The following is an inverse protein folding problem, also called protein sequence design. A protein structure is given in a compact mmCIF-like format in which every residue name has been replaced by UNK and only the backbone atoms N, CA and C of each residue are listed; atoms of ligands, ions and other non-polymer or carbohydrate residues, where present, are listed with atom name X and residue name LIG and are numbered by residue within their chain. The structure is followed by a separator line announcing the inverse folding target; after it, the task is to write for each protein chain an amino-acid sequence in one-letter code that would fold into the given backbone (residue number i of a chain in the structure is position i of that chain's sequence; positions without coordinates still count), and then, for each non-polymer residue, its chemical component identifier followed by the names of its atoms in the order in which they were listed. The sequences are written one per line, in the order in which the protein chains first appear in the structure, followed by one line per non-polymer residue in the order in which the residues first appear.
data_IF_156576161983
#
_entry.id   IF_156576161983
#
_cell.length_a   1.000
_cell.length_b   1.000
_cell.length_c   1.000
_cell.angle_alpha   90.00
_cell.angle_beta   90.00
_cell.angle_gamma   90.00
#
_symmetry.space_group_name_H-M   'P 1'
#
loop_
_entity.id
_entity.type
_entity.pdbx_description
1 polymer ?
#
# COMPACT_ATOMS: atom_id res chain seq x y z
N UNK A 1 18.93 13.76 -9.77
CA UNK A 1 17.96 13.02 -9.13
C UNK A 1 17.26 14.24 -8.42
N UNK A 2 16.26 14.40 -7.93
CA UNK A 2 15.09 15.49 -7.18
C UNK A 2 15.06 14.21 -5.84
N UNK A 3 16.02 14.99 -4.92
CA UNK A 3 15.96 13.85 -3.45
C UNK A 3 15.12 14.34 -2.81
N UNK A 4 14.33 15.03 -2.62
CA UNK A 4 12.81 15.32 -2.45
C UNK A 4 11.57 14.60 -2.52
N UNK A 5 11.87 14.60 -3.71
CA UNK A 5 10.55 13.58 -4.79
C UNK A 5 11.29 11.97 -4.53
N UNK A 6 12.45 11.65 -4.66
CA UNK A 6 12.86 10.34 -3.95
C UNK A 6 12.14 10.12 -2.73
N UNK A 7 12.68 10.83 -1.68
CA UNK A 7 12.12 10.72 -0.34
C UNK A 7 10.46 10.64 -0.38
N UNK A 8 9.93 11.48 -0.67
CA UNK A 8 8.45 11.33 -0.86
C UNK A 8 7.79 9.65 -1.31
N UNK A 9 8.04 9.27 -2.56
CA UNK A 9 8.13 8.41 -3.30
C UNK A 9 8.63 6.89 -2.33
N UNK A 10 9.45 7.05 -1.51
CA UNK A 10 10.47 6.46 -0.60
C UNK A 10 10.50 6.45 0.90
N UNK A 11 8.66 5.95 1.58
CA UNK A 11 8.14 6.24 2.79
C UNK A 11 8.91 5.30 3.91
N UNK A 12 9.98 4.16 3.46
CA UNK A 12 10.77 3.44 4.30
C UNK A 12 12.23 3.89 3.65
N UNK A 13 12.48 3.97 2.67
CA UNK A 13 13.35 3.96 2.23
C UNK A 13 14.19 2.90 1.11
N UNK A 14 13.26 2.12 1.18
CA UNK A 14 13.73 0.82 0.30
C UNK A 14 14.05 0.89 -0.94
N UNK A 15 15.28 0.72 -1.62
CA UNK A 15 15.35 0.43 -3.16
C UNK A 15 14.15 0.04 -3.91
N UNK A 16 14.58 0.20 -5.44
CA UNK A 16 12.91 -0.33 -5.89
C UNK A 16 12.49 0.83 -6.80
N UNK A 17 11.79 0.77 -8.06
CA UNK A 17 10.78 1.20 -8.57
C UNK A 17 9.71 1.86 -7.63
N UNK A 18 9.64 3.18 -8.06
CA UNK A 18 8.18 3.54 -7.99
C UNK A 18 6.83 3.20 -8.86
N UNK A 19 6.02 3.11 -8.42
CA UNK A 19 4.86 2.57 -8.80
C UNK A 19 3.73 3.27 -8.31
N UNK A 20 2.21 3.42 -9.21
CA UNK A 20 1.02 3.84 -8.76
C UNK A 20 0.05 2.67 -8.27
N UNK A 21 0.23 2.85 -6.87
CA UNK A 21 -0.89 1.49 -6.47
C UNK A 21 -2.11 1.81 -6.09
N UNK A 22 -2.90 1.49 -6.23
CA UNK A 22 -4.59 1.32 -6.08
C UNK A 22 -5.00 0.52 -4.59
N UNK A 23 -5.85 0.46 -3.85
CA UNK A 23 -6.10 -0.29 -2.44
C UNK A 23 -7.49 0.30 -2.31
N UNK A 24 -8.33 -0.92 -2.24
CA UNK A 24 -9.63 -0.39 -1.38
C UNK A 24 -9.03 -0.64 0.30
N UNK A 25 -10.30 0.57 1.09
CA UNK A 25 -10.16 -0.07 2.92
C UNK A 25 -11.11 0.72 3.12
N UNK A 26 -11.84 0.84 4.32
CA UNK A 26 -12.59 1.13 4.81
C UNK A 26 -12.08 2.81 5.22
N UNK A 27 -12.81 3.85 5.29
CA UNK A 27 -12.59 5.24 5.03
C UNK A 27 -12.28 5.34 6.84
N UNK A 28 -12.02 4.87 7.52
CA UNK A 28 -11.45 5.05 9.32
C UNK A 28 -9.81 5.14 8.82
N UNK A 29 -9.72 4.38 7.87
CA UNK A 29 -7.68 4.41 7.79
C UNK A 29 -7.78 5.63 6.85
N UNK A 30 -8.30 6.37 6.42
CA UNK A 30 -7.66 7.79 5.64
C UNK A 30 -6.77 8.17 6.65
N UNK A 31 -6.41 8.17 7.90
CA UNK A 31 -5.98 9.24 8.55
C UNK A 31 -4.52 8.33 8.55
N UNK A 32 -4.49 7.68 8.37
CA UNK A 32 -3.06 6.76 8.37
C UNK A 32 -2.38 6.36 6.98
N UNK A 33 -3.25 6.49 6.29
CA UNK A 33 -2.87 6.70 4.72
C UNK A 33 -2.39 8.25 4.07
N UNK A 34 -2.95 9.15 4.92
CA UNK A 34 -2.36 10.45 4.62
C UNK A 34 -1.13 10.91 6.11
N UNK A 35 -0.92 10.06 6.85
CA UNK A 35 -0.01 10.46 7.89
C UNK A 35 1.22 9.19 6.83
N UNK A 36 1.14 8.28 6.22
CA UNK A 36 2.12 7.42 5.25
C UNK A 36 2.50 8.33 3.80
N UNK A 37 1.71 8.31 3.52
CA UNK A 37 1.94 8.70 1.41
C UNK A 37 1.73 10.25 1.62
N UNK A 38 1.08 11.75 2.99
CA UNK A 38 1.22 12.78 2.75
C UNK A 38 0.26 13.26 1.27
N UNK A 39 0.75 14.32 0.70
CA UNK A 39 0.52 14.97 -0.74
C UNK A 39 0.32 14.11 -1.60
N UNK A 40 0.70 12.97 -1.72
CA UNK A 40 0.49 11.80 -2.97
C UNK A 40 -0.41 10.95 -3.28
N UNK A 41 -1.29 11.04 -2.52
CA UNK A 41 -2.89 10.12 -2.17
C UNK A 41 -4.04 10.55 -3.33
N UNK A 42 -5.09 10.12 -3.74
CA UNK A 42 -5.76 10.51 -4.34
C UNK A 42 -6.75 9.71 -3.52
N UNK A 43 -8.26 9.82 -3.41
CA UNK A 43 -9.30 9.33 -2.74
C UNK A 43 -10.76 9.06 -3.79
N UNK A 44 -11.17 7.89 -3.95
CA UNK A 44 -12.28 7.75 -4.22
C UNK A 44 -13.21 7.05 -3.72
N UNK A 45 -14.42 7.50 -3.25
CA UNK A 45 -15.78 6.75 -2.25
C UNK A 45 -16.27 5.81 -3.36
N UNK A 46 -16.32 4.48 -2.86
CA UNK A 46 -16.97 3.08 -3.33
C UNK A 46 -18.42 3.18 -2.83
N UNK A 47 -18.86 3.99 -1.74
CA UNK A 47 -20.10 3.61 -1.04
C UNK A 47 -19.81 2.53 0.29
N UNK A 48 -20.78 2.42 0.90
CA UNK A 48 -20.74 1.78 2.56
C UNK A 48 -19.98 1.99 3.15
N UNK A 49 -19.18 3.13 3.45
CA UNK A 49 -17.91 3.88 4.39
C UNK A 49 -16.51 3.04 3.78
N UNK A 50 -16.84 2.32 2.00
CA UNK A 50 -15.12 1.47 1.74
C UNK A 50 -14.71 3.11 0.70
N UNK A 51 -13.38 2.96 0.57
CA UNK A 51 -12.63 4.20 -0.40
C UNK A 51 -11.46 3.09 -1.03
N UNK A 52 -11.27 3.83 -2.52
CA UNK A 52 -9.87 3.71 -2.90
C UNK A 52 -9.40 4.34 -3.17
N UNK A 53 -8.02 4.30 -2.34
CA UNK A 53 -6.91 4.91 -2.42
C UNK A 53 -5.92 4.83 -3.57
N UNK A 54 -5.36 6.00 -3.99
CA UNK A 54 -4.54 5.48 -5.35
C UNK A 54 -3.37 6.53 -4.75
N UNK A 55 -2.10 5.47 -4.32
CA UNK A 55 -1.05 6.35 -3.85
C UNK A 55 0.52 6.03 -4.84
N UNK A 56 1.34 7.19 -5.07
CA UNK A 56 2.52 7.35 -5.94
C UNK A 56 3.31 6.75 -4.56
N UNK A 57 4.39 5.63 -4.87
CA UNK A 57 5.32 5.12 -3.90
C UNK A 57 6.04 3.71 -4.36
N UNK A 58 7.37 3.67 -4.05
CA UNK A 58 7.79 2.57 -4.24
C UNK A 58 7.35 1.21 -3.96
N UNK A 59 7.36 0.33 -4.87
CA UNK A 59 6.83 -1.48 -4.81
C UNK A 59 6.91 -1.67 -3.45
N UNK A 60 8.12 -1.53 -2.46
CA UNK A 60 8.93 -2.26 -1.94
C UNK A 60 7.90 -1.66 -0.52
N UNK A 61 7.93 -0.57 -0.61
CA UNK A 61 7.45 -0.09 0.91
C UNK A 61 5.85 -0.22 1.20
N UNK A 62 5.45 -0.10 -0.10
CA UNK A 62 3.82 -0.43 -0.30
C UNK A 62 3.45 -1.94 0.19
N UNK A 63 4.55 -2.52 -0.18
CA UNK A 63 4.27 -4.17 0.18
C UNK A 63 4.42 -4.02 1.50
N UNK A 64 5.23 -3.45 1.75
CA UNK A 64 6.14 -3.51 3.59
C UNK A 64 4.35 -2.86 4.39
N UNK A 65 4.12 -1.89 3.81
CA UNK A 65 2.65 -0.77 4.65
C UNK A 65 1.20 -1.65 4.23
N UNK A 66 1.53 -2.50 3.31
CA UNK A 66 -0.10 -3.24 2.87
C UNK A 66 0.02 -4.20 4.08
N UNK A 67 1.34 -4.96 4.24
CA UNK A 67 1.38 -5.84 5.35
C UNK A 67 1.00 -5.55 6.50
N UNK A 68 1.03 -4.38 6.60
CA UNK A 68 0.61 -3.94 8.33
C UNK A 68 -0.73 -3.58 8.61
N UNK A 69 -1.53 -3.72 7.34
CA UNK A 69 -3.19 -3.53 7.23
C UNK A 69 -3.63 -4.56 6.16
N UNK A 70 -3.31 -5.77 6.50
CA UNK A 70 -3.43 -7.09 5.48
C UNK A 70 -4.38 -7.71 5.58
N UNK A 71 -5.22 -7.42 7.41
CA UNK A 71 -6.33 -8.18 7.42
C UNK A 71 -7.95 -6.93 7.33
N UNK A 72 -7.39 -5.52 6.65
CA UNK A 72 -7.90 -4.40 6.60
C UNK A 72 -8.56 -3.67 5.32
N UNK A 73 -7.38 -4.00 4.32
CA UNK A 73 -7.60 -3.47 3.19
C UNK A 73 -7.03 -4.61 1.91
N UNK A 74 -6.99 -3.75 1.03
CA UNK A 74 -6.64 -4.96 -0.19
C UNK A 74 -6.05 -4.26 -1.37
N UNK A 75 -4.96 -4.56 -2.06
CA UNK A 75 -4.47 -4.10 -2.98
C UNK A 75 -5.18 -4.34 -4.02
N UNK A 76 -5.20 -3.62 -4.81
CA UNK A 76 -6.48 -3.90 -6.75
C UNK A 76 -5.12 -3.45 -7.77
N UNK A 77 -4.35 -2.91 -7.36
CA UNK A 77 -3.05 -2.64 -8.75
C UNK A 77 -1.85 -1.94 -8.10
N UNK A 78 -0.75 -2.54 -8.98
CA UNK A 78 -0.96 -3.22 -10.22
C UNK A 78 -0.99 -4.71 -9.83
N UNK A 79 -1.32 -5.26 -10.52
CA UNK A 79 -1.18 -6.97 -10.87
C UNK A 79 -0.06 -7.81 -9.95
N UNK A 80 1.05 -7.11 -10.08
CA UNK A 80 2.63 -7.85 -9.73
C UNK A 80 2.73 -8.00 -8.16
N UNK A 81 2.24 -6.37 -7.73
CA UNK A 81 1.93 -6.09 -6.24
C UNK A 81 0.87 -6.62 -5.72
N UNK A 82 -0.39 -6.91 -5.99
CA UNK A 82 -1.31 -8.00 -5.81
C UNK A 82 -0.53 -9.27 -5.55
N UNK A 83 -0.28 -9.66 -6.24
CA UNK A 83 0.37 -11.61 -6.19
C UNK A 83 1.36 -11.92 -5.13
N UNK A 84 2.33 -10.36 -4.90
CA UNK A 84 3.30 -10.63 -4.17
C UNK A 84 2.28 -10.36 -2.42
N UNK A 85 1.77 -9.39 -2.41
CA UNK A 85 0.61 -9.33 -1.34
C UNK A 85 -0.48 -10.78 -0.68
N UNK A 86 -0.55 -11.00 -1.68
CA UNK A 86 -1.07 -12.38 -1.48
C UNK A 86 -0.19 -13.37 -1.06
N UNK A 87 0.82 -14.20 -1.49
CA UNK A 87 2.03 -14.92 -1.29
C UNK A 87 3.01 -14.48 -0.12
N UNK A 88 2.70 -13.25 0.49
CA UNK A 88 3.37 -12.40 2.06
C UNK A 88 2.16 -13.48 3.00
N UNK A 89 1.27 -13.42 2.77
CA UNK A 89 -0.11 -14.10 3.60
C UNK A 89 -0.23 -15.72 3.64
N UNK A 90 -0.13 -16.18 2.40
CA UNK A 90 0.56 -18.18 2.40
C UNK A 90 1.38 -18.19 2.81
N UNK A 91 2.87 -17.69 3.15
CA UNK A 91 4.18 -17.69 3.73
C UNK A 91 3.76 -16.96 5.27
N UNK A 92 3.54 -16.42 5.50
CA UNK A 92 3.12 -15.85 6.79
C UNK A 92 2.16 -17.02 7.76
N UNK A 93 1.09 -17.30 7.02
CA UNK A 93 -0.20 -18.37 7.77
C UNK A 93 0.96 -19.55 7.76
N UNK A 94 1.58 -20.17 6.53
CA UNK A 94 2.38 -21.51 6.85
C UNK A 94 3.60 -21.51 8.04
N UNK A 95 4.09 -20.20 8.79
CA UNK A 95 4.67 -20.41 9.58
C UNK A 95 3.90 -20.63 10.60
N UNK A 96 2.67 -20.88 11.02
CA UNK A 96 2.25 -21.58 12.64
C UNK A 96 1.39 -22.46 12.06
N UNK A 97 1.59 -23.42 11.09
CA UNK A 97 1.04 -24.17 10.66
C UNK A 97 1.64 -25.20 11.14
N UNK A 98 2.76 -25.33 11.72
CA UNK A 98 4.00 -26.50 12.05
C UNK A 98 4.33 -26.32 13.36
#
# INVERSE_FOLDING_TARGET
LDVAKYMQEHIFMFGGKSIRAKFEMPNYLISDVLDAFRANVDFKDLGDGMVLASVKVNENDMRFWARQYASQIKITEPKELVDMCKQDMVNALALYQN
#
